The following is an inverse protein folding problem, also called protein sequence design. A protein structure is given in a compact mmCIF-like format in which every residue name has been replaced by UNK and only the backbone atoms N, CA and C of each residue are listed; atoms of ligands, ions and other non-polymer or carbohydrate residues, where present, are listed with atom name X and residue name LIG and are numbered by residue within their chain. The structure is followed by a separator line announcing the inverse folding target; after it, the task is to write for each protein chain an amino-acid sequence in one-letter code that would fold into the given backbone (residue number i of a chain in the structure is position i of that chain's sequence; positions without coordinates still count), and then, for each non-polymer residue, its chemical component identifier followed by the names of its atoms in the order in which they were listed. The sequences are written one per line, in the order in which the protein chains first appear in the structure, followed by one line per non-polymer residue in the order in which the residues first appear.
data_IF_534866119602
#
_entry.id   IF_534866119602
#
_cell.length_a   1.000
_cell.length_b   1.000
_cell.length_c   1.000
_cell.angle_alpha   90.00
_cell.angle_beta   90.00
_cell.angle_gamma   90.00
#
_symmetry.space_group_name_H-M   'P 1'
#
loop_
_entity.id
_entity.type
_entity.pdbx_description
1 polymer ?
#
# COMPACT_ATOMS: atom_id res chain seq x y z
N UNK A 1 -13.74 -25.46 -17.24
CA UNK A 1 -12.64 -24.17 -16.72
C UNK A 1 -12.36 -23.37 -17.36
N UNK A 2 -12.06 -21.85 -16.98
CA UNK A 2 -12.27 -21.09 -18.19
C UNK A 2 -10.50 -21.23 -17.72
N UNK A 3 -9.98 -20.81 -18.96
CA UNK A 3 -8.51 -20.13 -18.89
C UNK A 3 -8.01 -18.91 -18.49
N UNK A 4 -7.65 -18.82 -17.29
CA UNK A 4 -7.32 -17.61 -16.46
C UNK A 4 -5.89 -17.36 -16.30
N UNK A 5 -5.57 -16.55 -17.88
CA UNK A 5 -4.45 -16.42 -18.01
C UNK A 5 -3.98 -15.00 -18.19
N UNK A 6 -5.15 -14.28 -17.77
CA UNK A 6 -5.40 -12.86 -17.49
C UNK A 6 -5.51 -12.42 -16.47
N UNK A 7 -4.88 -11.74 -15.91
CA UNK A 7 -5.03 -11.56 -14.14
C UNK A 7 -6.24 -9.76 -13.99
N UNK A 8 -6.08 -9.50 -15.27
CA UNK A 8 -6.89 -8.10 -15.56
C UNK A 8 -8.42 -8.70 -15.56
N UNK A 9 -8.46 -9.74 -16.24
CA UNK A 9 -9.96 -9.95 -16.42
C UNK A 9 -10.62 -10.58 -15.44
N UNK A 10 -9.23 -11.59 -14.51
CA UNK A 10 -10.26 -12.01 -12.88
C UNK A 10 -10.17 -10.91 -12.14
N UNK A 11 -9.90 -10.00 -12.29
CA UNK A 11 -10.21 -8.62 -11.45
C UNK A 11 -11.01 -7.88 -12.12
N UNK A 12 -11.35 -7.45 -13.04
CA UNK A 12 -12.63 -7.39 -13.45
C UNK A 12 -14.29 -8.02 -13.09
N UNK A 13 -13.95 -9.26 -13.44
CA UNK A 13 -14.79 -9.95 -12.76
C UNK A 13 -15.35 -9.90 -11.53
N UNK A 14 -14.03 -9.88 -10.43
CA UNK A 14 -14.08 -9.62 -8.84
C UNK A 14 -14.53 -8.65 -8.49
N UNK A 15 -14.27 -7.28 -8.95
CA UNK A 15 -14.44 -6.11 -8.98
C UNK A 15 -16.52 -5.96 -8.81
N UNK A 16 -17.15 -6.87 -10.27
CA UNK A 16 -17.91 -6.65 -10.66
C UNK A 16 -18.99 -7.40 -9.53
N UNK A 17 -18.42 -8.66 -9.21
CA UNK A 17 -18.95 -9.78 -7.96
C UNK A 17 -19.33 -9.03 -6.70
N UNK A 18 -18.00 -8.43 -6.02
CA UNK A 18 -18.01 -7.50 -4.75
C UNK A 18 -19.09 -6.46 -4.77
N UNK A 19 -19.13 -5.71 -6.00
CA UNK A 19 -20.24 -4.81 -6.39
C UNK A 19 -21.50 -5.27 -6.12
N UNK A 20 -21.85 -6.46 -6.30
CA UNK A 20 -23.11 -7.04 -6.64
C UNK A 20 -23.71 -7.22 -5.23
N UNK A 21 -22.57 -7.98 -4.54
CA UNK A 21 -22.89 -8.36 -3.00
C UNK A 21 -23.73 -7.97 -1.92
N UNK A 22 -24.97 -8.09 -1.36
CA UNK A 22 -25.71 -7.24 -0.47
C UNK A 22 -24.52 -6.87 0.71
N UNK A 23 -24.39 -5.54 0.97
CA UNK A 23 -23.74 -5.37 2.25
C UNK A 23 -24.05 -6.44 3.50
N UNK A 24 -25.11 -6.88 3.60
CA UNK A 24 -25.69 -7.55 4.75
C UNK A 24 -25.68 -9.14 5.21
N UNK A 25 -24.51 -9.22 4.21
CA UNK A 25 -24.12 -11.00 3.34
C UNK A 25 -22.80 -11.32 4.02
N UNK A 26 -22.30 -10.39 4.38
CA UNK A 26 -20.33 -10.09 4.69
C UNK A 26 -20.66 -10.37 6.35
N UNK A 27 -20.28 -11.10 7.16
CA UNK A 27 -19.86 -11.58 8.21
C UNK A 27 -18.16 -12.01 9.02
N UNK A 28 -17.87 -10.67 8.97
CA UNK A 28 -16.18 -10.21 8.70
C UNK A 28 -15.74 -10.62 10.16
N UNK A 29 -16.87 -11.58 11.06
CA UNK A 29 -16.25 -11.39 12.71
C UNK A 29 -14.77 -12.48 12.61
N UNK A 30 -13.48 -11.89 12.93
CA UNK A 30 -12.58 -13.04 13.23
C UNK A 30 -13.49 -14.25 14.37
N UNK A 31 -14.39 -14.01 14.54
CA UNK A 31 -15.28 -14.91 15.12
C UNK A 31 -16.32 -15.78 14.82
N UNK A 32 -16.92 -14.84 13.90
CA UNK A 32 -18.05 -15.30 13.00
C UNK A 32 -18.28 -16.18 11.92
N UNK A 33 -18.94 -17.30 11.97
CA UNK A 33 -19.12 -18.45 10.69
C UNK A 33 -19.70 -17.47 9.70
N UNK A 34 -18.46 -17.70 8.32
CA UNK A 34 -18.82 -17.23 7.19
C UNK A 34 -19.85 -18.09 6.66
N UNK A 35 -19.70 -19.73 7.33
CA UNK A 35 -20.79 -20.45 6.66
C UNK A 35 -22.00 -20.67 8.09
N UNK A 36 -23.22 -20.71 7.25
CA UNK A 36 -23.95 -21.05 8.35
C UNK A 36 -24.22 -22.27 8.34
N UNK A 37 -23.99 -23.39 7.47
CA UNK A 37 -23.62 -24.53 7.70
C UNK A 37 -21.73 -24.58 7.45
N UNK A 38 -20.95 -25.66 8.63
CA UNK A 38 -19.75 -25.89 8.71
C UNK A 38 -20.29 -27.33 7.31
N UNK A 39 -18.94 -26.97 6.80
CA UNK A 39 -19.27 -28.17 5.19
C UNK A 39 -18.51 -29.34 6.32
N UNK A 40 -19.34 -30.63 6.10
CA UNK A 40 -18.51 -31.75 6.59
C UNK A 40 -17.57 -32.67 5.88
N UNK A 41 -16.80 -31.86 6.29
CA UNK A 41 -15.36 -32.32 5.20
C UNK A 41 -14.72 -33.38 6.22
N UNK A 42 -15.39 -34.22 7.81
CA UNK A 42 -14.62 -35.40 8.17
C UNK A 42 -14.27 -36.72 7.09
N UNK A 43 -14.81 -36.84 6.40
CA UNK A 43 -14.95 -37.68 5.37
C UNK A 43 -13.63 -37.50 3.74
N UNK A 44 -13.90 -36.32 4.04
CA UNK A 44 -13.29 -35.56 2.13
C UNK A 44 -11.90 -35.50 2.92
N UNK A 45 -11.23 -36.30 1.21
CA UNK A 45 -9.53 -35.97 1.12
C UNK A 45 -9.43 -33.87 0.97
N UNK A 46 -8.72 -34.03 1.16
CA UNK A 46 -8.60 -32.16 1.44
C UNK A 46 -7.27 -32.12 0.83
N UNK A 47 -7.03 -31.54 -0.46
CA UNK A 47 -6.07 -31.39 -1.05
C UNK A 47 -5.52 -29.49 -0.77
N UNK A 48 -4.23 -29.65 0.10
CA UNK A 48 -3.66 -28.56 0.38
C UNK A 48 -2.36 -27.86 -0.64
N UNK A 49 -2.33 -26.66 -0.30
CA UNK A 49 -1.20 -26.16 -1.05
C UNK A 49 0.11 -25.99 -0.20
N UNK A 50 0.15 -26.61 1.00
CA UNK A 50 1.55 -26.67 2.07
C UNK A 50 1.08 -27.08 3.20
N UNK A 51 1.97 -26.90 4.24
CA UNK A 51 1.76 -27.10 6.10
C UNK A 51 0.85 -25.55 6.34
N UNK A 52 0.57 -25.85 7.00
CA UNK A 52 0.15 -24.51 8.08
C UNK A 52 0.98 -23.47 7.93
N UNK A 53 1.03 -22.69 8.06
CA UNK A 53 2.24 -21.18 7.64
C UNK A 53 1.68 -20.03 8.49
N UNK A 54 2.46 -19.22 8.68
CA UNK A 54 2.32 -17.63 8.96
C UNK A 54 3.14 -16.91 8.12
N UNK A 55 2.66 -15.60 7.79
CA UNK A 55 2.73 -14.73 6.39
C UNK A 55 2.89 -13.71 8.03
N UNK A 56 3.81 -12.62 7.11
CA UNK A 56 4.47 -11.10 7.93
C UNK A 56 3.51 -9.92 6.93
N UNK A 57 2.48 -10.40 6.30
CA UNK A 57 2.04 -9.38 5.16
C UNK A 57 0.54 -9.78 5.69
N UNK A 58 0.02 -8.87 5.35
CA UNK A 58 -1.36 -8.77 5.23
C UNK A 58 -1.99 -9.79 4.02
N UNK A 59 -2.62 -10.73 3.95
CA UNK A 59 -3.15 -11.65 2.79
C UNK A 59 -4.62 -11.61 2.72
N UNK A 60 -5.24 -11.34 1.60
CA UNK A 60 -6.45 -11.09 1.27
C UNK A 60 -6.52 -12.20 0.46
N UNK A 61 -7.52 -13.25 0.65
CA UNK A 61 -8.19 -14.56 -0.13
C UNK A 61 -9.11 -14.12 -0.60
N UNK A 62 -9.51 -14.01 -1.84
CA UNK A 62 -10.96 -14.03 -2.94
C UNK A 62 -11.49 -14.85 -3.79
N UNK A 63 -12.71 -15.25 -3.39
CA UNK A 63 -13.23 -16.61 -4.25
C UNK A 63 -13.46 -15.94 -5.22
N UNK A 64 -12.80 -16.76 -6.58
CA UNK A 64 -13.17 -16.22 -7.72
C UNK A 64 -14.63 -17.39 -8.90
N UNK A 65 -14.23 -18.83 -7.95
CA UNK A 65 -15.20 -20.14 -8.78
C UNK A 65 -15.28 -21.02 -7.75
N UNK A 66 -16.21 -21.73 -7.83
CA UNK A 66 -16.27 -22.84 -6.67
C UNK A 66 -15.97 -22.33 -4.96
N UNK A 67 -15.15 -23.04 -4.07
CA UNK A 67 -15.51 -22.67 -2.94
C UNK A 67 -14.32 -22.64 -2.19
N UNK A 68 -13.30 -21.13 -1.67
CA UNK A 68 -12.55 -21.17 -1.29
C UNK A 68 -12.10 -21.82 0.23
N UNK A 69 -11.66 -23.11 0.64
CA UNK A 69 -11.40 -23.13 2.21
C UNK A 69 -10.35 -22.67 2.89
N UNK A 70 -10.48 -22.06 3.59
CA UNK A 70 -9.49 -21.80 4.29
C UNK A 70 -9.10 -22.52 6.26
N UNK A 71 -8.56 -22.75 6.08
CA UNK A 71 -7.91 -23.76 7.51
C UNK A 71 -7.53 -22.53 8.53
N UNK A 72 -7.96 -21.76 9.01
CA UNK A 72 -7.19 -21.63 10.61
C UNK A 72 -6.77 -22.55 11.84
N UNK A 73 -6.32 -22.24 12.87
CA UNK A 73 -5.83 -22.53 13.94
C UNK A 73 -6.99 -23.61 14.50
N UNK A 74 -8.34 -22.64 14.87
CA UNK A 74 -9.50 -22.99 15.47
C UNK A 74 -10.60 -23.59 14.77
N UNK A 75 -10.90 -23.21 13.31
CA UNK A 75 -11.69 -23.22 12.75
C UNK A 75 -11.28 -23.44 10.84
N UNK A 76 -12.28 -23.11 10.41
CA UNK A 76 -12.14 -23.27 9.07
C UNK A 76 -13.76 -22.45 8.43
N UNK A 77 -13.01 -21.73 7.68
CA UNK A 77 -13.52 -20.25 6.67
C UNK A 77 -13.84 -21.25 5.89
N UNK A 78 -15.04 -20.85 4.89
CA UNK A 78 -15.26 -20.89 3.68
C UNK A 78 -16.10 -19.84 2.89
N UNK A 79 -15.33 -19.21 1.44
CA UNK A 79 -15.88 -18.24 0.71
C UNK A 79 -16.53 -19.13 -0.77
N UNK A 80 -17.16 -18.19 -0.65
CA UNK A 80 -17.98 -18.12 -2.14
C UNK A 80 -17.57 -17.32 -3.18
N UNK A 81 -18.20 -17.26 -4.32
CA UNK A 81 -17.44 -16.55 -5.49
C UNK A 81 -18.08 -14.83 -4.72
N UNK A 82 -16.89 -14.21 -4.92
CA UNK A 82 -17.18 -12.91 -4.65
C UNK A 82 -16.90 -12.33 -3.52
N UNK A 83 -16.61 -13.52 -2.04
CA UNK A 83 -16.50 -13.30 -1.09
C UNK A 83 -14.70 -13.24 -0.81
N UNK A 84 -14.46 -12.66 0.20
CA UNK A 84 -13.26 -12.41 0.80
C UNK A 84 -12.82 -12.65 2.33
N UNK A 85 -11.94 -13.09 2.23
CA UNK A 85 -11.19 -13.00 4.01
C UNK A 85 -9.78 -12.40 3.61
N UNK A 86 -9.33 -11.48 4.87
CA UNK A 86 -8.15 -10.69 5.34
C UNK A 86 -7.64 -11.56 6.27
N UNK A 87 -6.06 -12.47 5.92
CA UNK A 87 -5.89 -12.76 6.65
C UNK A 87 -4.67 -12.00 7.69
N UNK A 88 -4.59 -11.19 8.67
CA UNK A 88 -3.91 -10.75 9.30
C UNK A 88 -2.52 -11.42 9.80
N UNK A 89 -1.32 -10.59 9.53
CA UNK A 89 0.16 -11.16 9.93
C UNK A 89 0.37 -12.04 11.41
N UNK A 90 0.93 -12.58 11.14
CA UNK A 90 1.31 -13.95 12.12
C UNK A 90 0.20 -14.51 12.17
N UNK A 91 -1.17 -14.79 11.73
CA UNK A 91 -2.03 -15.51 11.91
C UNK A 91 -1.67 -17.22 11.45
N UNK A 92 -2.17 -18.32 11.93
CA UNK A 92 -1.37 -19.68 11.34
C UNK A 92 -2.74 -20.08 10.40
N UNK A 93 -2.09 -20.37 8.99
CA UNK A 93 -3.12 -20.52 8.46
C UNK A 93 -3.01 -21.11 7.39
N UNK A 94 -3.70 -21.86 6.67
CA UNK A 94 -3.79 -22.80 5.35
C UNK A 94 -4.63 -22.64 4.28
N UNK A 95 -4.55 -22.76 2.96
CA UNK A 95 -5.54 -23.03 2.15
C UNK A 95 -5.70 -24.87 1.30
N UNK A 96 -6.89 -25.05 1.35
CA UNK A 96 -7.06 -26.44 1.12
C UNK A 96 -8.73 -26.50 0.30
N UNK A 97 -8.63 -27.43 -0.49
CA UNK A 97 -10.29 -27.73 -0.87
C UNK A 97 -10.08 -29.33 -0.92
N UNK A 98 -11.21 -29.82 -0.71
CA UNK A 98 -12.07 -31.15 -1.16
C UNK A 98 -11.81 -31.69 -2.46
N UNK A 99 -10.85 -32.56 -2.61
CA UNK A 99 -10.53 -33.37 -3.62
C UNK A 99 -11.90 -33.69 -4.72
N UNK A 100 -12.99 -33.40 -4.46
CA UNK A 100 -14.04 -33.53 -5.26
C UNK A 100 -14.86 -32.19 -5.96
N UNK A 101 -14.20 -31.07 -5.39
CA UNK A 101 -14.61 -29.87 -5.66
C UNK A 101 -13.69 -29.22 -6.54
N UNK A 102 -14.15 -28.04 -6.89
CA UNK A 102 -13.14 -27.32 -7.70
C UNK A 102 -13.68 -26.13 -7.38
N UNK A 103 -12.29 -25.10 -7.48
CA UNK A 103 -12.05 -23.91 -6.41
C UNK A 103 -10.94 -23.44 -7.58
N UNK A 104 -11.23 -21.48 -7.83
CA UNK A 104 -10.55 -20.98 -8.14
C UNK A 104 -10.45 -19.46 -7.45
N UNK A 105 -9.22 -19.09 -6.91
CA UNK A 105 -9.06 -17.68 -6.22
C UNK A 105 -7.79 -17.14 -6.33
N UNK A 106 -7.81 -15.65 -5.64
CA UNK A 106 -7.14 -14.92 -5.68
C UNK A 106 -6.32 -14.44 -4.77
N UNK A 107 -5.08 -14.90 -4.20
CA UNK A 107 -4.53 -14.25 -3.24
C UNK A 107 -3.62 -12.92 -3.30
N UNK A 108 -4.08 -11.77 -2.55
CA UNK A 108 -3.47 -10.56 -2.73
C UNK A 108 -2.51 -10.47 -1.73
N UNK A 109 -1.44 -10.15 -1.72
CA UNK A 109 -0.93 -10.24 -0.52
C UNK A 109 -0.12 -8.74 -0.53
N UNK A 110 -0.70 -7.81 0.16
CA UNK A 110 0.05 -6.65 0.75
C UNK A 110 1.57 -6.56 1.43
N UNK A 111 2.08 -6.87 0.45
CA UNK A 111 3.93 -6.68 0.64
C UNK A 111 4.60 -5.51 1.09
N UNK A 112 5.73 -5.44 2.45
CA UNK A 112 6.26 -4.17 2.17
C UNK A 112 6.58 -3.15 1.25
N UNK A 113 6.75 -3.76 -0.27
CA UNK A 113 6.89 -3.33 -1.20
C UNK A 113 5.77 -2.34 -1.69
N UNK A 114 5.91 -1.70 -2.71
CA UNK A 114 4.52 -0.88 -3.13
C UNK A 114 3.83 -1.70 -3.86
N UNK A 115 4.15 -3.11 -4.18
CA UNK A 115 3.25 -4.03 -4.99
C UNK A 115 2.62 -4.97 -4.10
N UNK A 116 0.78 -4.90 -4.97
CA UNK A 116 0.10 -6.20 -4.37
C UNK A 116 0.50 -7.50 -5.41
N UNK A 117 0.83 -8.34 -4.51
CA UNK A 117 1.07 -9.32 -5.25
C UNK A 117 0.06 -10.38 -5.26
N UNK A 118 -0.24 -10.73 -6.96
CA UNK A 118 -1.37 -11.32 -6.79
C UNK A 118 -0.78 -12.80 -7.06
N UNK A 119 -1.24 -13.97 -6.60
CA UNK A 119 -1.08 -15.18 -6.74
C UNK A 119 -2.71 -15.41 -6.83
N UNK A 120 -3.11 -16.88 -8.11
CA UNK A 120 -3.75 -17.17 -8.39
C UNK A 120 -3.89 -19.11 -8.15
N UNK A 121 -4.41 -19.29 -7.41
CA UNK A 121 -4.61 -20.93 -6.73
C UNK A 121 -5.82 -21.46 -7.60
N UNK A 122 -5.65 -23.14 -7.69
CA UNK A 122 -6.65 -23.41 -8.06
C UNK A 122 -6.40 -24.55 -8.77
N UNK A 123 -7.49 -26.09 -8.83
CA UNK A 123 -6.73 -26.95 -9.92
C UNK A 123 -6.01 -26.88 -10.98
N UNK A 124 -4.80 -27.67 -11.46
CA UNK A 124 -4.27 -27.77 -12.32
C UNK A 124 -4.70 -28.97 -13.48
N UNK A 125 -3.68 -29.20 -14.58
CA UNK A 125 -4.79 -30.19 -15.03
C UNK A 125 -4.79 -31.70 -14.50
N UNK A 126 -3.49 -32.36 -13.77
CA UNK A 126 -3.38 -32.90 -13.36
C UNK A 126 -4.14 -33.63 -11.99
N UNK A 127 -5.35 -32.48 -11.52
CA UNK A 127 -5.87 -32.49 -10.60
C UNK A 127 -5.78 -32.15 -9.44
N UNK A 128 -4.40 -31.14 -9.49
CA UNK A 128 -3.18 -30.77 -8.41
C UNK A 128 -4.17 -29.43 -7.22
N UNK A 129 -4.39 -29.56 -6.55
CA UNK A 129 -4.27 -27.89 -6.21
C UNK A 129 -2.70 -27.22 -5.87
N UNK A 130 -2.83 -26.03 -6.78
CA UNK A 130 -1.19 -25.55 -6.75
C UNK A 130 -1.50 -23.34 -7.05
N UNK A 131 -0.41 -23.31 -6.97
CA UNK A 131 -0.60 -22.07 -7.65
C UNK A 131 -0.48 -21.85 -9.70
N UNK A 132 -1.38 -21.40 -10.31
CA UNK A 132 -1.88 -21.56 -11.19
C UNK A 132 -0.70 -20.03 -11.81
N UNK A 133 -0.70 -19.02 -11.33
CA UNK A 133 -0.26 -17.69 -11.91
C UNK A 133 0.03 -16.60 -10.60
N UNK A 134 1.31 -15.75 -11.03
CA UNK A 134 1.80 -15.31 -10.05
C UNK A 134 2.35 -14.02 -10.49
N UNK A 135 1.80 -12.61 -10.27
CA UNK A 135 2.15 -11.67 -10.51
C UNK A 135 2.21 -10.58 -9.44
N UNK A 136 3.09 -9.51 -9.60
CA UNK A 136 3.22 -8.82 -8.58
C UNK A 136 3.10 -6.82 -9.44
N UNK A 137 2.20 -6.36 -9.05
CA UNK A 137 1.34 -5.24 -9.86
C UNK A 137 1.57 -4.14 -8.86
N UNK A 138 2.62 -2.80 -9.45
CA UNK A 138 2.81 -1.39 -8.40
C UNK A 138 1.36 -1.17 -8.42
N UNK A 139 0.88 -0.63 -7.25
CA UNK A 139 -0.15 0.34 -6.79
C UNK A 139 -0.01 1.34 -6.08
N UNK A 140 -0.60 2.44 -6.32
CA UNK A 140 -0.42 4.18 -5.82
C UNK A 140 -0.48 3.61 -4.18
N UNK A 141 0.53 4.01 -3.61
CA UNK A 141 0.94 4.03 -2.56
C UNK A 141 -0.49 4.28 -1.48
N UNK A 142 -0.74 4.96 -1.37
CA UNK A 142 -2.06 6.03 -0.46
C UNK A 142 -3.29 4.56 -0.89
N UNK A 143 -3.47 3.94 -1.91
CA UNK A 143 -4.52 3.81 -1.98
C UNK A 143 -4.18 2.14 -1.38
N UNK A 144 -2.67 1.74 -0.80
CA UNK A 144 -2.55 0.51 -0.47
C UNK A 144 -2.55 0.81 0.81
N UNK A 145 -2.36 2.11 0.74
CA UNK A 145 -1.83 2.48 2.89
C UNK A 145 -3.48 2.61 3.24
N UNK A 146 -4.52 3.27 2.61
CA UNK A 146 -5.76 3.21 2.96
C UNK A 146 -6.35 1.84 2.91
N UNK A 147 -6.10 0.99 1.81
CA UNK A 147 -6.84 -0.60 2.23
C UNK A 147 -6.14 -1.10 3.33
N UNK A 148 -4.91 -1.11 3.35
CA UNK A 148 -4.52 -1.78 4.80
C UNK A 148 -4.56 -0.97 5.77
N UNK A 149 -5.06 0.05 6.31
CA UNK A 149 -5.10 0.86 7.49
C UNK A 149 -7.41 0.14 7.68
N UNK A 150 -7.71 -0.08 6.74
CA UNK A 150 -9.34 -0.36 6.92
C UNK A 150 -8.92 -1.53 6.98
N UNK A 151 -8.17 -2.44 6.84
CA UNK A 151 -8.02 -3.60 6.99
C UNK A 151 -7.72 -3.49 8.76
N UNK A 152 -6.60 -3.01 9.07
CA UNK A 152 -6.62 -3.25 10.42
C UNK A 152 -7.61 -2.32 11.84
N UNK A 153 -8.01 -1.31 10.84
CA UNK A 153 -9.22 -1.02 11.89
C UNK A 153 -10.68 -1.44 11.95
N UNK A 154 -11.12 -1.80 10.85
CA UNK A 154 -12.35 -1.85 10.63
C UNK A 154 -12.90 -3.39 10.58
N UNK A 155 -11.63 -4.51 10.72
CA UNK A 155 -11.97 -5.99 10.15
C UNK A 155 -12.39 -6.62 11.37
N UNK A 156 -12.61 -5.93 12.95
CA UNK A 156 -12.77 -6.37 14.28
C UNK A 156 -14.28 -5.64 14.63
N UNK A 157 -14.42 -4.34 13.97
CA UNK A 157 -15.44 -3.12 13.81
C UNK A 157 -16.42 -3.28 13.90
N UNK A 158 -17.23 -3.08 15.00
CA UNK A 158 -18.92 -3.48 14.99
C UNK A 158 -19.22 -2.36 14.65
N UNK A 159 -18.89 -0.96 14.13
CA UNK A 159 -18.98 0.38 13.84
C UNK A 159 -19.91 0.54 12.59
N UNK A 160 -21.10 1.23 12.30
CA UNK A 160 -21.74 1.28 11.73
C UNK A 160 -21.01 1.79 10.08
N UNK A 161 -21.18 1.33 8.45
CA UNK A 161 -20.37 1.17 7.46
C UNK A 161 -18.97 0.38 7.61
N UNK A 162 -18.27 0.00 8.75
CA UNK A 162 -17.02 -0.17 8.74
C UNK A 162 -16.49 -1.41 7.02
N UNK A 163 -18.02 -2.29 7.36
CA UNK A 163 -17.91 -3.38 6.12
C UNK A 163 -17.92 -2.61 5.01
N UNK A 164 -18.77 -1.84 4.61
CA UNK A 164 -18.89 -0.95 3.34
C UNK A 164 -17.04 0.07 2.73
N UNK A 165 -16.60 0.50 3.87
CA UNK A 165 -15.60 0.75 4.00
C UNK A 165 -14.34 -0.14 3.83
N UNK A 166 -14.21 -1.45 3.69
CA UNK A 166 -13.54 -2.35 3.52
C UNK A 166 -13.63 -2.54 2.57
N UNK A 167 -15.04 -3.24 1.62
CA UNK A 167 -15.23 -3.31 0.34
C UNK A 167 -14.84 -2.14 -0.57
N UNK A 168 -15.10 -1.30 0.20
CA UNK A 168 -14.63 -0.14 -1.14
C UNK A 168 -13.29 -0.42 -1.04
N UNK A 169 -12.61 -0.21 -0.28
CA UNK A 169 -11.20 -0.27 -0.42
C UNK A 169 -10.49 -1.43 -1.34
N UNK A 170 -11.54 -2.68 -1.08
CA UNK A 170 -10.96 -3.60 -1.71
C UNK A 170 -11.06 -3.41 -3.38
N UNK A 171 -12.23 -3.12 -3.41
CA UNK A 171 -12.55 -2.59 -4.78
C UNK A 171 -11.83 -1.36 -5.42
N UNK A 172 -11.24 -0.16 -4.79
CA UNK A 172 -10.34 0.53 -5.16
C UNK A 172 -9.18 -0.07 -5.24
N UNK A 173 -8.42 -1.18 -4.61
CA UNK A 173 -7.27 -1.84 -4.90
C UNK A 173 -7.01 -2.19 -6.13
N UNK A 174 -8.30 -2.96 -6.49
CA UNK A 174 -8.22 -3.88 -7.52
C UNK A 174 -8.75 -3.05 -8.63
N UNK A 175 -9.59 -1.94 -8.93
CA UNK A 175 -9.43 -1.13 -9.54
C UNK A 175 -7.65 -0.13 -10.28
N UNK A 176 -7.04 0.01 -9.02
CA UNK A 176 -5.70 0.58 -8.85
C UNK A 176 -5.00 -0.35 -10.12
N UNK A 177 -5.12 -1.79 -9.49
CA UNK A 177 -3.97 -2.92 -10.48
C UNK A 177 -4.48 -2.81 -11.80
N UNK A 178 -6.02 -3.23 -12.28
CA UNK A 178 -6.19 -3.34 -13.30
C UNK A 178 -5.63 -2.12 -14.24
N UNK A 179 -5.80 -0.46 -13.33
CA UNK A 179 -5.34 0.16 -14.66
C UNK A 179 -3.93 0.19 -14.78
N UNK A 180 -3.07 -0.03 -13.63
CA UNK A 180 -1.68 -0.17 -14.00
C UNK A 180 -1.40 -1.69 -14.49
N UNK A 181 -1.97 -2.58 -14.78
CA UNK A 181 -1.81 -3.64 -15.93
C UNK A 181 -2.25 -2.83 -17.59
N UNK A 182 -3.24 -2.15 -17.28
CA UNK A 182 -3.85 -1.13 -18.45
C UNK A 182 -2.83 -0.53 -19.35
N UNK A 183 -1.61 0.10 -17.80
CA UNK A 183 -0.42 0.91 -18.84
C UNK A 183 0.83 0.04 -18.79
N UNK A 184 0.90 -1.17 -18.28
CA UNK A 184 2.05 -1.71 -18.73
C UNK A 184 2.20 -2.36 -20.45
N UNK A 185 0.45 -2.56 -20.37
CA UNK A 185 0.25 -3.01 -22.01
C UNK A 185 0.63 -2.66 -22.96
N UNK A 186 0.28 -1.16 -22.37
CA UNK A 186 0.37 0.20 -23.11
C UNK A 186 2.02 0.78 -23.44
N UNK A 187 3.43 0.09 -22.58
CA UNK A 187 4.42 0.07 -22.75
C UNK A 187 4.62 1.55 -21.72
N UNK A 188 3.84 2.46 -21.10
CA UNK A 188 3.73 3.66 -20.44
C UNK A 188 3.85 3.50 -18.70
N UNK A 189 4.28 2.29 -17.88
CA UNK A 189 4.54 2.05 -17.11
C UNK A 189 5.19 2.89 -15.89
N UNK A 190 6.56 2.67 -16.54
CA UNK A 190 7.91 3.33 -15.29
C UNK A 190 7.48 4.91 -15.19
N UNK A 191 7.10 5.36 -16.18
CA UNK A 191 6.88 7.41 -16.07
C UNK A 191 6.03 7.42 -15.02
N UNK A 192 4.37 6.39 -15.08
CA UNK A 192 3.64 7.12 -14.01
C UNK A 192 4.05 6.55 -12.79
N UNK A 193 4.43 5.42 -12.40
CA UNK A 193 4.76 5.36 -11.12
C UNK A 193 5.98 5.89 -10.35
N UNK A 194 7.12 6.60 -11.19
CA UNK A 194 8.04 7.22 -10.94
C UNK A 194 7.39 8.90 -10.48
N UNK A 195 6.37 9.38 -10.83
CA UNK A 195 5.39 10.49 -10.92
C UNK A 195 4.78 10.35 -9.60
N UNK A 196 4.28 8.93 -9.18
CA UNK A 196 3.29 8.79 -7.94
C UNK A 196 4.57 8.97 -6.91
N UNK A 197 6.02 8.03 -6.80
CA UNK A 197 6.65 8.38 -5.78
C UNK A 197 7.23 9.92 -5.80
N UNK A 198 7.42 10.35 -6.74
CA UNK A 198 7.82 11.45 -6.67
C UNK A 198 7.38 12.68 -6.09
N UNK A 199 5.82 12.71 -6.56
CA UNK A 199 4.83 12.92 -5.51
C UNK A 199 4.50 13.11 -4.02
N UNK A 200 5.08 11.91 -3.79
CA UNK A 200 4.72 11.70 -2.26
C UNK A 200 5.49 11.93 -1.21
N UNK A 201 7.08 11.94 -1.76
CA UNK A 201 7.90 12.19 -2.04
C UNK A 201 8.02 14.05 -1.26
N UNK A 202 7.88 14.58 -2.54
CA UNK A 202 7.11 16.12 -2.68
C UNK A 202 6.74 16.49 -0.98
N UNK A 203 5.63 15.91 -0.82
CA UNK A 203 4.29 15.88 0.08
C UNK A 203 4.66 15.57 1.61
N UNK A 204 5.69 14.59 1.62
CA UNK A 204 6.56 14.56 2.37
C UNK A 204 7.41 15.77 3.18
N UNK A 205 8.37 16.27 2.17
CA UNK A 205 9.26 17.16 2.16
C UNK A 205 8.50 18.25 3.23
N UNK A 206 7.27 18.69 2.11
CA UNK A 206 6.33 20.21 3.03
C UNK A 206 5.55 19.71 3.94
N UNK A 207 5.20 18.57 4.21
CA UNK A 207 4.65 18.22 5.57
C UNK A 207 5.70 18.27 7.28
N UNK A 208 7.10 17.79 6.59
CA UNK A 208 7.36 17.58 7.47
C UNK A 208 9.72 18.31 7.11
N UNK A 209 9.05 19.40 6.85
CA UNK A 209 9.96 20.39 6.16
C UNK A 209 10.72 21.16 7.65
N UNK A 210 10.51 21.45 8.74
CA UNK A 210 11.07 21.48 10.23
C UNK A 210 11.96 20.22 10.52
N UNK A 211 11.73 19.11 10.36
CA UNK A 211 12.02 17.46 10.78
C UNK A 211 13.41 17.53 9.90
N UNK A 212 14.26 16.73 10.09
CA UNK A 212 15.42 15.82 9.98
C UNK A 212 15.01 14.85 8.72
N UNK A 213 15.54 14.91 7.20
CA UNK A 213 14.86 14.06 6.01
C UNK A 213 15.60 12.67 6.69
N UNK A 214 15.36 11.25 7.04
CA UNK A 214 15.87 10.36 7.06
C UNK A 214 15.51 9.58 6.06
N UNK A 215 16.22 9.45 4.94
CA UNK A 215 16.36 9.00 4.06
C UNK A 215 15.93 7.21 3.29
N UNK A 216 16.48 6.47 4.95
CA UNK A 216 16.19 4.97 5.15
C UNK A 216 14.50 4.65 5.56
N UNK A 217 13.97 5.46 6.17
CA UNK A 217 12.61 5.57 6.70
C UNK A 217 11.77 5.46 5.33
N UNK A 218 12.03 6.88 4.38
CA UNK A 218 11.26 6.87 3.51
C UNK A 218 11.22 6.38 2.56
N UNK A 219 12.56 5.41 2.41
CA UNK A 219 12.54 4.56 1.15
C UNK A 219 12.12 3.08 1.96
N UNK A 220 12.25 3.12 2.95
CA UNK A 220 11.61 2.05 3.39
C UNK A 220 9.75 1.78 3.33
N UNK A 221 9.33 3.58 3.43
CA UNK A 221 8.15 3.20 3.17
C UNK A 221 7.34 3.09 1.99
N UNK A 222 8.57 3.99 0.94
CA UNK A 222 8.46 3.45 -0.73
C UNK A 222 9.01 2.16 -0.73
N UNK A 223 9.18 1.38 0.04
CA UNK A 223 9.48 -0.02 -0.31
C UNK A 223 10.63 -0.28 -1.77
N UNK A 224 11.62 0.40 -1.64
CA UNK A 224 12.88 0.83 -2.51
C UNK A 224 14.20 1.01 -2.01
N UNK A 225 15.24 0.83 -2.58
CA UNK A 225 16.71 1.29 -1.92
C UNK A 225 16.45 2.74 -1.98
N UNK A 226 17.43 3.58 -0.80
CA UNK A 226 17.88 4.83 -0.59
C UNK A 226 18.33 5.48 -2.19
N UNK A 227 19.15 4.75 -3.09
CA UNK A 227 19.86 4.97 -4.45
C UNK A 227 18.71 5.20 -5.44
N UNK A 228 17.86 3.56 -5.33
CA UNK A 228 17.05 4.21 -6.33
C UNK A 228 15.80 5.60 -6.18
N UNK A 229 15.43 5.55 -4.66
CA UNK A 229 14.15 6.27 -4.14
C UNK A 229 15.22 8.16 -4.55
N UNK A 230 16.45 8.22 -4.65
CA UNK A 230 17.16 9.46 -4.79
C UNK A 230 17.28 9.87 -6.58
N UNK A 231 17.66 8.20 -7.65
CA UNK A 231 17.71 8.04 -8.86
C UNK A 231 15.85 8.45 -9.07
N UNK A 232 15.28 8.73 -9.40
CA UNK A 232 14.10 8.63 -9.58
C UNK A 232 13.78 10.02 -9.05
N UNK A 233 13.89 10.04 -8.06
CA UNK A 233 13.88 11.92 -7.60
C UNK A 233 14.39 12.91 -8.54
N UNK A 234 15.97 12.83 -8.12
CA UNK A 234 16.81 13.40 -9.38
C UNK A 234 16.29 13.22 -10.46
N UNK A 235 15.79 12.14 -11.34
CA UNK A 235 15.81 12.28 -12.53
C UNK A 235 14.42 13.04 -13.15
N UNK A 236 13.66 13.47 -11.73
CA UNK A 236 12.16 14.09 -11.78
C UNK A 236 12.35 15.16 -11.94
N UNK A 237 13.13 16.02 -10.66
CA UNK A 237 13.06 17.39 -10.32
C UNK A 237 14.22 18.07 -10.54
N UNK A 238 15.52 17.22 -11.18
CA UNK A 238 16.51 18.12 -11.19
C UNK A 238 17.65 18.07 -10.08
N UNK A 239 17.11 17.56 -8.57
CA UNK A 239 17.82 17.96 -7.58
C UNK A 239 17.56 16.61 -6.75
N UNK A 240 18.24 16.15 -5.95
CA UNK A 240 18.17 15.30 -4.40
C UNK A 240 17.39 15.40 -3.87
N UNK A 241 17.03 14.58 -3.12
CA UNK A 241 16.11 15.06 -1.90
C UNK A 241 16.65 15.69 -0.77
N UNK A 242 17.32 15.41 -0.54
CA UNK A 242 18.16 16.45 0.51
C UNK A 242 18.50 17.95 0.23
N UNK A 243 18.88 17.85 -0.85
CA UNK A 243 18.79 19.35 -1.66
C UNK A 243 17.53 20.65 -1.73
N UNK A 244 16.68 19.67 -2.14
CA UNK A 244 15.36 19.72 -2.30
C UNK A 244 14.80 19.95 -0.70
N UNK A 245 14.79 19.41 -0.07
CA UNK A 245 14.07 19.78 1.56
C UNK A 245 14.99 20.92 2.28
N UNK A 246 16.71 21.21 1.58
CA UNK A 246 17.45 22.25 1.96
C UNK A 246 16.82 23.66 1.43
N UNK A 247 16.19 23.34 0.37
CA UNK A 247 15.74 24.50 -0.45
C UNK A 247 14.30 24.80 0.33
N UNK A 248 13.48 23.57 0.44
CA UNK A 248 12.09 24.27 1.28
C UNK A 248 12.17 25.20 2.76
N UNK A 249 12.93 24.41 3.36
CA UNK A 249 13.89 24.90 4.63
C UNK A 249 14.34 26.55 4.30
N UNK A 250 14.37 27.32 2.96
CA UNK A 250 15.51 28.27 2.76
C UNK A 250 14.40 29.17 2.36
N UNK A 251 13.56 28.58 1.51
CA UNK A 251 12.14 29.75 1.70
C UNK A 251 11.40 30.19 2.98
N UNK A 252 11.42 29.19 3.42
CA UNK A 252 10.45 29.24 4.81
C UNK A 252 11.77 29.87 5.93
N UNK A 253 12.60 30.25 5.69
CA UNK A 253 13.83 31.23 5.90
C UNK A 253 13.85 32.54 5.77
N UNK A 254 13.53 32.79 4.38
CA UNK A 254 13.09 33.47 3.66
C UNK A 254 11.97 34.30 4.25
N UNK A 255 10.86 33.66 4.26
CA UNK A 255 9.29 33.53 4.70
C UNK A 255 9.28 34.72 6.11
N UNK A 256 9.90 33.90 7.14
CA UNK A 256 10.13 34.37 8.40
C UNK A 256 10.85 35.65 8.60
N UNK A 257 11.94 35.40 7.85
CA UNK A 257 13.00 36.51 8.00
C UNK A 257 12.00 37.82 7.68
N UNK A 258 11.85 38.24 7.22
CA UNK A 258 11.07 39.03 6.14
C UNK A 258 9.28 39.42 7.10
N UNK A 259 8.65 38.26 7.48
CA UNK A 259 7.30 38.94 7.64
C UNK A 259 7.12 38.73 9.21
N UNK A 260 8.30 38.18 10.11
CA UNK A 260 8.77 38.13 11.52
C UNK A 260 9.31 38.88 11.94
N UNK A 261 9.26 39.12 13.29
CA UNK A 261 10.06 39.67 14.18
C UNK A 261 11.39 38.51 15.05
N UNK A 262 11.24 37.75 14.60
CA UNK A 262 11.79 36.37 15.33
C UNK A 262 13.54 36.26 15.10
N UNK A 263 14.04 36.42 16.65
CA UNK A 263 15.93 36.27 16.03
C UNK A 263 16.11 35.17 15.51
N UNK A 264 16.80 35.46 14.86
CA UNK A 264 18.00 34.59 13.65
C UNK A 264 17.78 33.29 14.65
N UNK A 265 18.21 33.75 15.86
CA UNK A 265 18.54 31.99 16.43
C UNK A 265 17.44 31.26 16.35
N UNK A 266 15.90 32.03 16.77
CA UNK A 266 14.60 31.21 17.16
C UNK A 266 14.54 30.54 15.90
N UNK A 267 14.86 31.44 14.62
CA UNK A 267 14.57 30.52 13.32
C UNK A 267 15.46 29.81 12.66
N UNK A 268 16.74 30.07 13.04
CA UNK A 268 17.25 28.25 12.67
C UNK A 268 17.30 27.41 14.08
N UNK A 269 16.44 27.63 15.15
CA UNK A 269 16.19 26.31 16.01
C UNK A 269 14.71 26.09 15.04
N UNK A 270 13.41 26.94 14.73
CA UNK A 270 12.56 26.53 14.28
C UNK A 270 12.39 25.66 12.88
N UNK A 271 13.49 25.89 12.09
CA UNK A 271 13.95 25.25 10.98
C UNK A 271 14.81 24.17 11.06
N UNK A 272 15.47 23.83 12.15
CA UNK A 272 16.43 22.46 12.85
C UNK A 272 17.42 22.78 12.18
N UNK A 273 18.04 24.00 12.08
CA UNK A 273 19.48 24.26 11.71
C UNK A 273 20.14 23.65 13.06
N UNK A 274 21.62 22.93 13.18
CA UNK A 274 22.17 22.85 14.26
C UNK A 274 22.27 24.11 15.31
N UNK A 275 22.80 25.35 14.40
CA UNK A 275 22.92 26.53 15.07
C UNK A 275 22.78 27.53 14.62
N UNK A 276 22.89 28.75 14.60
CA UNK A 276 22.41 30.62 14.38
C UNK A 276 23.65 30.51 13.09
N UNK A 277 24.67 30.11 13.36
CA UNK A 277 25.90 29.65 12.57
C UNK A 277 25.98 29.55 11.41
N UNK A 278 25.50 27.92 11.74
CA UNK A 278 25.62 27.01 10.73
C UNK A 278 24.10 27.53 9.96
N UNK A 279 23.04 27.92 10.04
CA UNK A 279 22.43 28.45 9.25
C UNK A 279 22.82 29.47 8.47
N UNK A 280 23.59 30.81 9.15
CA UNK A 280 23.96 31.87 8.82
C UNK A 280 24.95 31.39 7.41
N UNK A 281 25.57 30.64 7.94
CA UNK A 281 26.58 30.20 6.09
C UNK A 281 26.01 29.31 5.48
N UNK A 282 25.07 28.36 5.55
CA UNK A 282 24.05 27.94 4.48
C UNK A 282 23.21 28.79 3.88
N UNK A 283 22.55 29.88 4.65
CA UNK A 283 21.30 30.93 4.21
C UNK A 283 22.56 32.01 2.61
N UNK A 284 24.05 32.28 3.12
CA UNK A 284 24.60 33.11 2.90
C UNK A 284 24.88 32.11 1.69
N UNK A 285 25.46 31.33 1.90
CA UNK A 285 25.80 30.26 0.69
C UNK A 285 24.58 30.35 -0.18
N UNK A 286 23.60 30.21 0.07
CA UNK A 286 22.14 30.19 -1.26
C UNK A 286 21.47 31.29 -1.53
N UNK A 287 21.85 32.25 -0.92
CA UNK A 287 20.90 34.03 -1.16
C UNK A 287 21.97 34.54 -1.53
N UNK A 288 23.72 34.41 -1.44
CA UNK A 288 24.66 36.07 -1.45
C UNK A 288 24.52 37.00 -0.23
N UNK A 289 23.80 36.60 0.85
CA UNK A 289 23.19 37.78 1.63
C UNK A 289 23.22 36.67 3.37
N UNK A 290 23.86 37.54 4.31
CA UNK A 290 23.19 37.15 5.13
C UNK A 290 22.06 37.02 6.27
N UNK A 291 21.79 36.20 6.83
CA UNK A 291 20.27 37.19 7.33
C UNK A 291 19.20 37.67 7.64
N UNK A 292 21.03 38.50 8.59
CA UNK A 292 20.88 39.79 8.77
C UNK A 292 20.70 40.99 7.74
N UNK A 293 21.31 40.80 7.05
CA UNK A 293 21.67 41.80 5.68
C UNK A 293 20.33 41.12 4.74
N UNK A 294 19.32 39.88 4.47
CA UNK A 294 18.45 40.00 4.05
C UNK A 294 17.23 40.41 4.88
N UNK A 295 17.32 40.36 5.90
CA UNK A 295 15.77 40.90 6.96
C UNK A 295 16.11 42.38 6.31
N UNK A 296 17.20 43.22 6.51
CA UNK A 296 17.33 44.82 6.73
C UNK A 296 16.94 45.13 5.28
N UNK A 297 17.21 44.85 4.29
CA UNK A 297 17.00 44.79 2.86
C UNK A 297 15.98 45.02 2.18
N UNK A 298 14.62 44.11 3.29
CA UNK A 298 13.44 43.75 2.50
C UNK A 298 12.29 45.14 3.43
N UNK A 299 13.67 45.26 4.40
CA UNK A 299 12.36 46.27 5.24
C UNK A 299 12.22 47.72 4.77
N UNK A 300 13.31 47.90 3.82
CA UNK A 300 14.01 49.13 3.13
C UNK A 300 12.98 49.70 1.98
N UNK A 301 12.57 48.27 1.33
CA UNK A 301 11.31 48.70 0.44
C UNK A 301 10.21 48.29 0.36
#
# INVERSE_FOLDING_TARGET
MRDYTDLKEMLHLLVDMIRKQDDTVWDWSPKGSVCSEKPDLRNKKLLTHGPLHINKSIEICVCLEGHAYLQLEDRMVVLEPGQFFAVMPRTLHNECIPADEECTDIWLNLRQDQRIRAVVAGKDADDEFGIQYVRAVLVDPLIKSLLKESLERELDSQDYGARILVKNRMVDAMIAMIRQLELEDQGQTVKHWQKSVVSEVVDYLHHHSTERVELQDLAEHMAISVKHLNRIFKEATGTTIVNYANNIRLEQAKYYLTTTDLKIKDIAQLLNYYDQYHFGRIFKQATGKSPVEFRKGKREE
#
